data_IF_852712964946
#
_entry.id   IF_852712964946
#
_cell.length_a   1.000
_cell.length_b   1.000
_cell.length_c   1.000
_cell.angle_alpha   90.00
_cell.angle_beta   90.00
_cell.angle_gamma   90.00
#
_symmetry.space_group_name_H-M   'P 1'
#
loop_
_entity.id
_entity.type
_entity.pdbx_description
1 polymer ?
#
# COMPACT_ATOMS: atom_id res chain seq x y z
N UNK A 1 32.68 0.54 46.63
CA UNK A 1 33.48 0.16 45.56
C UNK A 1 33.03 1.72 44.38
N UNK A 2 34.12 2.99 44.35
CA UNK A 2 33.70 4.04 43.79
C UNK A 2 33.95 3.27 42.28
N UNK A 3 32.97 4.16 41.48
CA UNK A 3 32.41 3.73 39.87
C UNK A 3 33.76 4.43 39.09
N UNK A 4 34.44 5.39 39.64
CA UNK A 4 35.87 6.28 39.07
C UNK A 4 37.34 5.46 38.19
N UNK A 5 37.09 4.01 38.44
CA UNK A 5 38.59 3.63 38.32
C UNK A 5 38.21 2.91 37.11
N UNK A 6 36.98 3.01 36.30
CA UNK A 6 37.12 2.22 34.95
C UNK A 6 37.70 2.56 34.26
N UNK A 7 38.85 2.00 32.66
CA UNK A 7 39.44 2.31 31.93
C UNK A 7 38.43 3.13 30.68
N UNK A 8 38.90 4.08 30.51
CA UNK A 8 38.02 5.08 29.34
C UNK A 8 37.48 3.92 28.07
N UNK A 9 38.18 2.85 27.88
CA UNK A 9 37.16 1.92 26.84
C UNK A 9 36.58 1.70 27.23
N UNK A 10 36.62 1.00 28.57
CA UNK A 10 35.10 0.46 29.25
C UNK A 10 34.23 1.20 29.40
N UNK A 11 34.35 2.79 30.19
CA UNK A 11 33.18 3.72 30.26
C UNK A 11 32.44 4.09 28.80
N UNK A 12 33.25 3.91 27.85
CA UNK A 12 33.05 4.58 26.55
C UNK A 12 31.84 2.99 25.82
N UNK A 13 32.57 1.88 26.38
CA UNK A 13 31.44 0.75 25.93
C UNK A 13 30.34 0.66 27.11
N UNK A 14 30.14 1.12 28.36
CA UNK A 14 29.21 1.03 29.70
C UNK A 14 28.46 2.07 28.49
N UNK A 15 28.50 3.76 28.24
CA UNK A 15 27.62 4.72 27.80
C UNK A 15 26.58 4.16 26.62
N UNK A 16 27.58 3.68 25.88
CA UNK A 16 26.84 2.79 24.49
C UNK A 16 25.72 2.12 25.04
N UNK A 17 26.06 0.83 25.58
CA UNK A 17 25.36 0.31 26.25
C UNK A 17 24.04 0.76 27.03
N UNK A 18 24.28 1.99 27.61
CA UNK A 18 22.92 2.45 28.54
C UNK A 18 22.66 3.75 27.26
N UNK A 19 23.12 4.33 26.14
CA UNK A 19 21.95 4.44 25.08
C UNK A 19 21.64 4.10 24.31
N UNK A 20 21.99 2.73 23.94
CA UNK A 20 21.37 1.94 23.11
C UNK A 20 20.26 1.14 23.83
N UNK A 21 19.90 0.57 25.51
CA UNK A 21 19.08 0.57 25.84
C UNK A 21 18.13 1.33 26.33
N UNK A 22 18.28 2.89 26.89
CA UNK A 22 17.16 3.91 26.61
C UNK A 22 16.82 4.17 25.18
N UNK A 23 17.61 3.54 24.15
CA UNK A 23 16.73 3.81 22.78
C UNK A 23 15.39 2.76 22.43
N UNK A 24 15.89 1.61 23.19
CA UNK A 24 14.83 0.26 22.89
C UNK A 24 13.93 0.68 24.07
N UNK A 25 13.89 1.27 25.01
CA UNK A 25 12.98 1.15 25.89
C UNK A 25 12.26 2.72 25.30
N UNK A 26 13.12 3.34 24.91
CA UNK A 26 12.17 4.63 23.91
C UNK A 26 11.14 4.16 23.25
N UNK A 27 11.59 3.29 21.96
CA UNK A 27 10.85 2.34 20.84
C UNK A 27 9.74 1.97 21.69
N UNK A 28 9.65 1.12 22.63
CA UNK A 28 9.29 -0.07 22.71
C UNK A 28 7.89 1.26 23.74
N UNK A 29 8.13 1.65 24.22
CA UNK A 29 7.25 2.74 24.98
C UNK A 29 6.02 3.11 23.77
N UNK A 30 6.92 3.53 22.95
CA UNK A 30 6.06 4.80 21.61
C UNK A 30 5.08 3.47 20.97
N UNK A 31 5.79 2.79 20.58
CA UNK A 31 5.01 1.22 20.31
C UNK A 31 3.74 0.83 20.80
N UNK A 32 3.88 0.51 22.33
CA UNK A 32 2.94 0.51 23.53
C UNK A 32 1.62 1.17 23.45
N UNK A 33 2.14 3.22 23.36
CA UNK A 33 1.60 3.46 23.68
C UNK A 33 0.68 4.04 22.16
N UNK A 34 0.97 3.97 20.89
CA UNK A 34 0.43 3.78 19.75
C UNK A 34 -0.44 2.83 19.50
N UNK A 35 0.02 1.29 20.07
CA UNK A 35 -1.45 0.50 20.21
C UNK A 35 -2.81 0.57 21.23
N UNK A 36 -2.09 1.33 22.05
CA UNK A 36 -3.22 1.88 23.23
C UNK A 36 -4.03 2.88 22.66
N UNK A 37 -3.51 3.52 21.77
CA UNK A 37 -4.20 4.83 21.63
C UNK A 37 -5.75 5.05 20.52
N UNK A 38 -6.63 5.21 20.74
CA UNK A 38 -7.75 5.73 19.88
C UNK A 38 -7.42 6.06 18.22
N UNK A 39 -6.54 6.83 18.17
CA UNK A 39 -5.97 7.41 17.33
C UNK A 39 -5.94 6.70 16.27
N UNK A 40 -4.77 5.45 16.60
CA UNK A 40 -4.42 4.37 15.50
C UNK A 40 -5.68 3.24 15.63
N UNK A 41 -6.87 2.87 16.13
CA UNK A 41 -7.82 2.27 15.87
C UNK A 41 -8.79 2.95 14.70
N UNK A 42 -8.98 4.17 15.14
CA UNK A 42 -9.44 5.04 14.45
C UNK A 42 -9.07 5.09 12.84
N UNK A 43 -7.85 5.41 12.70
CA UNK A 43 -7.25 5.34 11.12
C UNK A 43 -6.67 3.99 10.63
N UNK A 44 -6.75 3.01 11.21
CA UNK A 44 -6.69 1.48 10.55
C UNK A 44 -8.46 1.54 10.45
N UNK A 45 -9.41 1.36 11.51
CA UNK A 45 -10.88 1.69 10.29
C UNK A 45 -11.00 2.93 9.50
N UNK A 46 -10.41 3.66 9.33
CA UNK A 46 -10.37 4.32 8.23
C UNK A 46 -9.65 3.75 6.92
N UNK A 47 -7.86 2.84 6.91
CA UNK A 47 -7.95 2.31 6.37
C UNK A 47 -8.67 0.91 5.32
N UNK A 48 -9.04 0.40 6.61
CA UNK A 48 -10.17 -0.55 6.10
C UNK A 48 -11.31 -0.14 4.73
N UNK A 49 -12.04 1.22 5.52
CA UNK A 49 -13.02 1.63 4.88
C UNK A 49 -12.18 2.25 3.03
N UNK A 50 -11.00 3.06 2.99
CA UNK A 50 -10.04 3.22 2.23
C UNK A 50 -9.77 2.07 1.44
N UNK A 51 -9.35 0.94 1.52
CA UNK A 51 -8.86 -0.08 0.71
C UNK A 51 -10.20 -0.88 -0.05
N UNK A 52 -11.41 -0.52 0.92
CA UNK A 52 -12.63 -1.16 0.96
C UNK A 52 -13.66 -0.89 -0.83
N UNK A 53 -13.31 1.03 -0.19
CA UNK A 53 -13.21 1.75 -1.90
C UNK A 53 -11.99 1.92 -2.25
N UNK A 54 -11.11 1.71 -2.28
CA UNK A 54 -10.01 1.40 -3.39
C UNK A 54 -10.47 0.34 -4.08
N UNK A 55 -10.68 -0.98 -3.67
CA UNK A 55 -11.22 -2.35 -4.40
C UNK A 55 -12.27 -1.78 -5.42
N UNK A 56 -13.26 -1.72 -4.48
CA UNK A 56 -14.77 -1.60 -5.41
C UNK A 56 -14.36 -0.59 -6.77
N UNK A 57 -14.25 0.19 -6.43
CA UNK A 57 -14.16 1.74 -7.62
C UNK A 57 -13.11 1.05 -8.23
N UNK A 58 -11.44 0.70 -8.04
CA UNK A 58 -10.70 0.40 -9.36
C UNK A 58 -10.85 -0.82 -10.09
N UNK A 59 -11.30 -2.26 -9.78
CA UNK A 59 -11.72 -2.65 -10.51
C UNK A 59 -13.09 -2.90 -10.62
N UNK A 60 -14.31 -1.93 -10.47
CA UNK A 60 -15.51 -1.67 -11.33
C UNK A 60 -15.03 -0.55 -12.26
N UNK A 61 -13.89 -0.04 -12.38
CA UNK A 61 -13.83 1.00 -13.81
C UNK A 61 -13.37 -0.26 -14.69
N UNK A 62 -12.72 -0.96 -14.51
CA UNK A 62 -12.65 -2.02 -15.60
C UNK A 62 -13.56 -2.86 -16.00
N UNK A 63 -15.03 -2.70 -15.46
CA UNK A 63 -15.93 -3.89 -15.66
C UNK A 63 -16.57 -3.57 -17.07
N UNK A 64 -16.77 -4.79 -17.73
CA UNK A 64 -17.83 -4.56 -19.00
C UNK A 64 -18.43 -5.91 -19.36
N UNK A 65 -19.58 -5.82 -20.02
CA UNK A 65 -20.25 -7.01 -19.95
C UNK A 65 -19.87 -7.86 -20.58
N UNK A 66 -19.95 -9.39 -21.09
CA UNK A 66 -19.58 -10.57 -21.10
C UNK A 66 -20.10 -10.21 -22.67
N UNK A 67 -18.59 -10.39 -22.89
CA UNK A 67 -18.85 -10.35 -25.04
C UNK A 67 -18.45 -8.60 -25.43
N UNK A 68 -18.53 -7.60 -24.26
CA UNK A 68 -18.25 -6.24 -24.51
C UNK A 68 -16.43 -6.02 -24.88
N UNK A 69 -16.88 -5.15 -25.01
CA UNK A 69 -15.04 -4.07 -25.65
C UNK A 69 -14.60 -4.03 -24.13
N UNK A 70 -13.75 -4.34 -23.54
CA UNK A 70 -12.82 -4.10 -22.37
C UNK A 70 -12.76 -2.56 -22.41
N UNK A 71 -12.64 -1.78 -21.17
CA UNK A 71 -12.84 -0.06 -21.25
C UNK A 71 -11.24 0.26 -21.96
N UNK A 72 -10.73 0.99 -22.54
CA UNK A 72 -9.20 1.73 -22.56
C UNK A 72 -8.69 1.38 -21.79
N UNK A 73 -7.28 1.47 -22.05
CA UNK A 73 -6.02 1.62 -20.63
C UNK A 73 -6.37 3.21 -20.21
N UNK A 74 -6.51 4.27 -21.22
CA UNK A 74 -7.06 5.61 -20.64
C UNK A 74 -7.70 5.64 -19.75
N UNK A 75 -8.81 5.32 -20.00
CA UNK A 75 -10.41 5.38 -19.09
C UNK A 75 -9.65 4.36 -17.90
N UNK A 76 -8.95 3.74 -17.53
CA UNK A 76 -8.79 3.00 -16.23
C UNK A 76 -7.90 3.76 -15.70
N UNK A 77 -6.63 4.47 -16.24
CA UNK A 77 -5.59 4.89 -15.73
C UNK A 77 -6.04 5.99 -14.94
N UNK A 78 -6.66 7.10 -16.18
CA UNK A 78 -7.71 8.25 -15.44
C UNK A 78 -8.64 8.33 -14.18
N UNK A 79 -9.08 7.58 -14.50
CA UNK A 79 -10.48 6.81 -13.27
C UNK A 79 -9.52 6.91 -11.99
N UNK A 80 -8.83 5.43 -11.74
CA UNK A 80 -8.14 4.90 -10.86
C UNK A 80 -7.29 6.42 -10.21
N UNK A 81 -6.38 6.96 -10.94
CA UNK A 81 -5.93 7.88 -10.88
C UNK A 81 -6.03 9.02 -9.95
N UNK A 82 -7.38 9.58 -10.71
CA UNK A 82 -8.46 10.59 -9.94
C UNK A 82 -8.93 10.28 -8.52
N UNK A 83 -9.19 8.93 -8.81
CA UNK A 83 -9.83 8.17 -7.33
C UNK A 83 -9.15 7.94 -6.47
N UNK A 84 -7.88 7.81 -6.59
CA UNK A 84 -6.64 7.83 -5.66
C UNK A 84 -6.77 9.51 -5.26
N UNK A 85 -6.74 10.31 -5.83
CA UNK A 85 -6.36 11.71 -5.54
C UNK A 85 -7.98 11.92 -4.38
N UNK A 86 -8.88 11.40 -4.85
CA UNK A 86 -9.91 12.05 -4.07
C UNK A 86 -9.89 11.29 -2.69
N UNK A 87 -9.79 9.99 -2.58
CA UNK A 87 -9.23 9.06 -1.40
C UNK A 87 -8.30 9.73 -0.87
N UNK A 88 -7.31 9.58 -1.39
CA UNK A 88 -6.64 10.34 0.04
C UNK A 88 -6.85 11.72 0.62
N UNK A 89 -6.97 12.61 -0.36
CA UNK A 89 -8.07 13.73 1.01
C UNK A 89 -9.07 13.86 1.02
N UNK A 90 -9.70 12.53 1.39
CA UNK A 90 -10.88 12.40 2.49
C UNK A 90 -10.13 11.30 3.64
N UNK A 91 -9.15 10.73 3.57
CA UNK A 91 -8.54 10.06 4.52
C UNK A 91 -7.47 10.58 4.70
N UNK A 92 -6.66 11.28 4.60
CA UNK A 92 -5.25 12.24 4.77
C UNK A 92 -5.50 12.14 6.40
N UNK A 93 -6.46 13.51 6.90
CA UNK A 93 -6.44 13.60 7.68
C UNK A 93 -6.98 12.65 9.35
N UNK A 94 -6.91 11.45 8.90
CA UNK A 94 -7.75 9.77 9.77
C UNK A 94 -6.61 9.34 9.44
N UNK A 95 -6.28 8.59 8.63
CA UNK A 95 -4.86 7.37 8.93
C UNK A 95 -4.01 8.04 8.02
N UNK A 96 -4.12 8.81 6.94
CA UNK A 96 -2.63 9.58 6.47
C UNK A 96 -3.33 8.58 4.69
N UNK A 97 -4.42 7.80 4.56
CA UNK A 97 -4.61 7.29 3.67
C UNK A 97 -3.59 6.27 2.73
N UNK A 98 -2.62 5.73 3.46
CA UNK A 98 -2.01 4.51 2.87
C UNK A 98 -2.25 3.83 1.80
N UNK A 99 -4.04 3.01 2.33
CA UNK A 99 -4.62 2.34 1.73
C UNK A 99 -3.53 0.95 0.86
N UNK A 100 -2.94 0.66 1.22
CA UNK A 100 -1.27 -0.09 0.59
C UNK A 100 -0.43 -0.25 1.62
N UNK A 101 0.10 -1.80 1.49
CA UNK A 101 1.25 -2.12 3.04
C UNK A 101 2.69 -1.54 2.24
N UNK A 102 2.72 -1.50 1.20
CA UNK A 102 3.85 -0.32 0.16
C UNK A 102 4.35 0.82 0.95
N UNK A 103 3.53 1.67 0.90
CA UNK A 103 3.07 2.85 1.28
C UNK A 103 3.80 2.88 3.31
N UNK A 104 2.63 1.86 3.72
CA UNK A 104 2.80 2.21 4.82
C UNK A 104 3.98 1.59 5.43
N UNK A 105 4.92 0.44 4.65
CA UNK A 105 6.40 0.67 4.73
C UNK A 105 6.99 1.42 4.00
N UNK A 106 6.73 2.16 3.57
CA UNK A 106 7.76 3.27 3.10
C UNK A 106 7.58 4.08 4.22
N UNK A 107 6.60 4.30 4.44
CA UNK A 107 6.03 5.53 5.88
C UNK A 107 7.05 4.88 6.66
N UNK A 108 7.48 3.41 7.38
CA UNK A 108 7.87 3.17 8.44
C UNK A 108 9.15 2.97 8.08
N UNK A 109 9.44 3.03 7.01
CA UNK A 109 11.09 3.21 7.21
C UNK A 109 11.98 4.44 7.28
N UNK A 110 10.93 5.23 6.86
CA UNK A 110 11.07 7.01 6.94
C UNK A 110 10.64 7.29 8.00
N UNK A 111 10.55 6.63 9.39
CA UNK A 111 10.25 7.33 10.44
C UNK A 111 8.93 8.25 10.33
N UNK A 112 7.71 8.28 9.85
CA UNK A 112 6.35 8.11 9.97
C UNK A 112 5.41 8.10 10.00
N UNK A 113 5.72 6.79 10.52
CA UNK A 113 5.05 5.39 11.61
C UNK A 113 5.97 4.42 12.38
N UNK A 114 5.01 4.09 13.35
CA UNK A 114 5.40 2.90 14.17
C UNK A 114 5.16 1.76 13.24
N UNK A 115 6.34 0.58 13.76
CA UNK A 115 6.28 -0.55 13.53
C UNK A 115 4.63 -1.25 13.68
N UNK A 116 4.31 -1.33 14.12
CA UNK A 116 3.03 -1.57 15.27
C UNK A 116 1.67 -0.98 14.38
N UNK A 117 1.97 0.49 14.05
CA UNK A 117 0.58 0.87 13.30
C UNK A 117 0.80 0.29 11.53
N UNK A 118 2.00 0.38 11.36
CA UNK A 118 2.41 -0.42 9.73
C UNK A 118 1.66 -1.95 9.72
N UNK A 119 1.70 -2.51 11.10
CA UNK A 119 1.27 -4.11 10.66
C UNK A 119 -0.26 -4.01 11.45
N UNK A 120 -0.67 -3.26 11.59
CA UNK A 120 -2.44 -3.13 12.12
C UNK A 120 -2.84 -2.33 10.98
N UNK A 121 -2.48 -1.37 10.30
CA UNK A 121 -2.80 -0.98 8.93
C UNK A 121 -2.84 -1.96 8.12
N UNK A 122 -1.55 -2.71 7.54
CA UNK A 122 -1.86 -4.11 6.66
C UNK A 122 -2.75 -4.71 6.55
N UNK A 123 -3.19 -5.51 8.06
CA UNK A 123 -4.30 -6.26 8.36
C UNK A 123 -5.61 -5.50 7.95
N UNK A 124 -5.98 -4.65 8.17
CA UNK A 124 -7.02 -3.50 7.79
C UNK A 124 -7.26 -3.60 6.46
N UNK A 125 -6.24 -3.05 5.91
CA UNK A 125 -5.82 -2.31 4.57
C UNK A 125 -6.54 -4.35 3.63
N UNK A 126 -6.28 -5.60 4.24
CA UNK A 126 -6.55 -6.75 3.71
C UNK A 126 -7.69 -7.02 3.87
N UNK A 127 -8.43 -7.12 5.14
CA UNK A 127 -10.03 -7.00 5.67
C UNK A 127 -10.50 -6.02 4.46
N UNK A 128 -10.02 -4.69 4.53
CA UNK A 128 -11.06 -3.91 3.41
C UNK A 128 -11.08 -4.38 2.24
N UNK A 129 -9.79 -4.70 1.28
CA UNK A 129 -9.81 -5.47 0.15
C UNK A 129 -10.46 -6.65 -0.08
N UNK A 130 -10.76 -7.48 0.53
CA UNK A 130 -11.58 -8.58 0.86
C UNK A 130 -13.38 -7.88 0.93
N UNK A 131 -13.70 -7.41 1.70
CA UNK A 131 -14.74 -6.72 1.73
C UNK A 131 -15.34 -6.10 0.72
N UNK A 132 -14.44 -5.00 -0.32
CA UNK A 132 -14.78 -4.29 -1.00
C UNK A 132 -14.69 -5.21 -2.13
N UNK A 133 -14.33 -5.95 -2.32
CA UNK A 133 -14.38 -6.88 -3.82
C UNK A 133 -15.51 -7.76 -3.35
N UNK A 134 -15.68 -8.01 -2.19
CA UNK A 134 -17.06 -8.74 -2.08
C UNK A 134 -18.35 -7.90 -1.90
N UNK A 135 -18.36 -6.55 -2.09
CA UNK A 135 -19.69 -5.78 -1.96
C UNK A 135 -19.47 -5.30 -3.71
N UNK A 136 -18.15 -5.52 -3.97
CA UNK A 136 -18.35 -5.19 -5.84
C UNK A 136 -19.09 -6.33 -6.61
N UNK A 137 -18.74 -7.39 -5.64
CA UNK A 137 -19.22 -8.93 -6.70
C UNK A 137 -20.50 -8.70 -5.93
N UNK A 138 -21.17 -8.52 -5.15
CA UNK A 138 -22.75 -8.42 -4.64
C UNK A 138 -23.80 -6.83 -5.50
N UNK A 139 -23.28 -6.42 -5.80
CA UNK A 139 -23.55 -5.16 -6.61
C UNK A 139 -23.57 -4.82 -8.21
N UNK A 140 -22.42 -5.56 -8.35
CA UNK A 140 -22.31 -5.87 -10.06
C UNK A 140 -23.37 -6.64 -11.31
N UNK A 141 -23.55 -6.26 -11.68
CA UNK A 141 -24.85 -6.93 -13.06
C UNK A 141 -24.16 -8.52 -13.12
N UNK A 142 -24.98 -9.25 -12.89
CA UNK A 142 -24.90 -10.40 -13.61
C UNK A 142 -24.44 -10.48 -15.00
N UNK A 143 -23.08 -11.36 -15.22
CA UNK A 143 -22.66 -11.09 -16.65
C UNK A 143 -21.45 -9.88 -16.90
N UNK A 144 -21.06 -9.59 -15.97
CA UNK A 144 -19.94 -7.87 -16.15
C UNK A 144 -18.69 -8.66 -14.68
N UNK A 145 -19.05 -9.53 -13.98
CA UNK A 145 -17.72 -9.94 -13.19
C UNK A 145 -16.45 -9.92 -13.80
N UNK A 146 -16.73 -10.24 -14.86
CA UNK A 146 -15.58 -10.83 -15.69
C UNK A 146 -14.39 -11.99 -14.64
N UNK A 147 -12.82 -11.34 -14.33
CA UNK A 147 -11.58 -12.01 -13.61
C UNK A 147 -12.39 -11.37 -11.94
N UNK A 148 -13.07 -10.29 -11.96
CA UNK A 148 -13.32 -9.72 -10.67
C UNK A 148 -11.83 -8.41 -10.40
N UNK A 149 -11.15 -8.29 -11.24
CA UNK A 149 -10.05 -7.90 -11.17
C UNK A 149 -8.82 -8.33 -10.56
N UNK A 150 -8.56 -9.84 -10.66
CA UNK A 150 -7.68 -10.54 -10.60
C UNK A 150 -6.09 -9.76 -11.83
N UNK A 151 -5.15 -9.45 -10.69
CA UNK A 151 -4.10 -9.22 -11.36
C UNK A 151 -2.89 -10.66 -11.76
N UNK A 152 -3.44 -10.39 -12.98
CA UNK A 152 -2.28 -11.39 -14.00
C UNK A 152 -1.27 -11.12 -15.01
N UNK A 153 -0.40 -11.56 -14.94
CA UNK A 153 0.54 -10.90 -16.22
C UNK A 153 0.13 -11.38 -17.51
N UNK A 154 0.24 -10.37 -18.49
CA UNK A 154 -0.09 -10.18 -20.06
C UNK A 154 -0.18 -12.07 -20.33
N UNK A 155 -0.69 -13.00 -21.18
CA UNK A 155 0.03 -13.59 -21.93
C UNK A 155 1.20 -13.43 -22.68
N UNK A 156 2.39 -14.64 -22.41
CA UNK A 156 3.45 -14.39 -22.87
C UNK A 156 4.52 -13.45 -22.40
N UNK A 157 4.04 -12.84 -21.25
CA UNK A 157 5.37 -12.48 -20.01
C UNK A 157 5.61 -13.57 -19.00
N UNK A 158 6.79 -13.38 -18.65
CA UNK A 158 7.34 -14.44 -17.57
C UNK A 158 6.62 -13.70 -15.99
N UNK A 159 6.86 -14.10 -15.12
CA UNK A 159 6.34 -14.27 -13.74
C UNK A 159 7.74 -13.21 -13.51
N UNK A 160 8.71 -13.59 -13.79
CA UNK A 160 9.76 -12.40 -13.38
C UNK A 160 9.73 -11.37 -14.02
N UNK A 161 9.18 -11.02 -15.21
CA UNK A 161 9.23 -9.77 -15.87
C UNK A 161 8.29 -8.81 -15.11
N UNK A 162 7.14 -9.62 -14.90
CA UNK A 162 6.11 -9.42 -14.45
C UNK A 162 6.69 -8.79 -12.42
N UNK A 163 7.23 -9.50 -12.10
CA UNK A 163 7.64 -9.11 -10.58
C UNK A 163 8.35 -7.82 -10.42
N UNK A 164 9.38 -7.64 -11.95
CA UNK A 164 10.24 -6.78 -12.32
C UNK A 164 9.71 -5.36 -12.08
N UNK A 165 8.00 -5.33 -13.01
CA UNK A 165 7.55 -4.11 -13.49
C UNK A 165 7.17 -3.81 -12.25
N UNK A 166 6.41 -4.66 -11.23
CA UNK A 166 5.65 -4.18 -10.18
C UNK A 166 6.76 -3.77 -9.26
N UNK A 167 7.98 -4.08 -9.24
CA UNK A 167 9.12 -3.39 -8.18
C UNK A 167 9.21 -1.83 -8.67
N UNK A 168 9.81 -1.67 -9.47
CA UNK A 168 9.65 -0.47 -10.33
C UNK A 168 8.84 0.35 -10.33
N UNK A 169 7.60 -0.11 -10.56
CA UNK A 169 6.37 0.89 -10.19
C UNK A 169 5.82 1.51 -8.73
N UNK A 170 5.86 0.14 -7.99
CA UNK A 170 6.06 0.35 -6.47
C UNK A 170 6.86 1.27 -5.82
N UNK A 171 8.13 1.51 -6.23
CA UNK A 171 8.94 1.93 -6.18
C UNK A 171 8.47 3.46 -6.53
N UNK A 172 8.48 3.52 -7.66
CA UNK A 172 7.97 5.26 -8.13
C UNK A 172 7.16 5.95 -7.64
N UNK A 173 6.17 5.39 -6.87
CA UNK A 173 4.64 5.35 -6.40
C UNK A 173 5.06 5.80 -4.94
N UNK A 174 6.03 4.94 -4.32
CA UNK A 174 6.43 5.30 -3.11
C UNK A 174 7.43 6.03 -2.53
N UNK A 175 8.49 6.34 -3.52
CA UNK A 175 9.80 7.60 -4.15
C UNK A 175 8.67 8.60 -3.87
N UNK A 176 7.84 8.72 -4.92
CA UNK A 176 7.13 10.22 -5.44
C UNK A 176 6.40 10.57 -3.98
N UNK A 177 5.75 9.19 -2.94
CA UNK A 177 4.49 9.53 -2.02
C UNK A 177 5.70 10.39 -0.98
N UNK A 178 7.17 9.79 -0.40
CA UNK A 178 7.71 10.15 0.69
C UNK A 178 8.67 11.51 0.12
N UNK A 179 9.14 11.91 -1.23
CA UNK A 179 9.21 13.16 -1.47
C UNK A 179 8.39 14.00 -1.51
N UNK A 180 6.89 13.78 -1.50
CA UNK A 180 5.95 14.91 -1.49
C UNK A 180 5.55 15.32 -0.48
N UNK A 181 5.62 14.28 0.96
CA UNK A 181 5.44 14.89 2.19
C UNK A 181 7.08 15.01 2.99
N UNK A 182 8.11 14.87 2.61
CA UNK A 182 9.15 15.85 3.16
C UNK A 182 9.20 17.21 3.84
N UNK A 183 8.96 17.17 5.16
CA UNK A 183 8.87 18.37 5.73
C UNK A 183 10.12 19.86 5.34
N UNK A 184 11.19 19.21 4.93
CA UNK A 184 12.12 19.87 4.66
C UNK A 184 11.76 20.23 3.13
N UNK A 185 11.40 19.75 2.46
CA UNK A 185 11.32 20.37 1.12
C UNK A 185 9.83 21.60 0.50
N UNK A 186 10.05 22.52 0.71
CA UNK A 186 9.71 23.87 0.31
C UNK A 186 9.37 24.61 -0.90
N UNK A 187 9.66 24.37 -1.81
CA UNK A 187 9.49 24.13 -3.10
C UNK A 187 8.13 23.36 -3.57
N UNK A 188 7.36 22.22 -2.96
CA UNK A 188 6.51 21.85 -3.77
C UNK A 188 5.36 22.90 -3.23
N UNK A 189 4.75 23.37 -4.59
CA UNK A 189 3.34 24.15 -4.52
C UNK A 189 2.65 23.12 -4.63
N UNK A 190 1.07 22.86 -3.88
CA UNK A 190 0.43 21.95 -5.13
C UNK A 190 -0.23 21.21 -4.06
N UNK A 191 -1.37 20.01 -4.56
CA UNK A 191 -1.71 19.57 -3.96
C UNK A 191 -1.26 17.63 -4.08
N UNK A 192 -0.43 17.42 -3.13
CA UNK A 192 -0.10 15.97 -2.34
C UNK A 192 -0.73 14.85 -2.75
N UNK A 193 -2.15 15.01 -2.69
CA UNK A 193 -3.54 14.12 -3.25
C UNK A 193 -3.11 13.56 -4.72
N UNK A 194 -3.28 14.91 -5.17
CA UNK A 194 -3.47 14.98 -6.51
C UNK A 194 -1.86 14.38 -7.68
N UNK A 195 -0.67 14.24 -6.91
CA UNK A 195 0.16 14.08 -7.35
C UNK A 195 0.52 12.41 -7.28
N UNK A 196 0.17 11.89 -5.85
CA UNK A 196 0.20 10.80 -5.71
C UNK A 196 -1.02 10.04 -6.93
N UNK A 197 -2.02 10.62 -7.05
CA UNK A 197 -3.00 9.66 -7.95
C UNK A 197 -2.04 9.90 -9.47
N UNK A 198 -1.90 11.00 -9.73
CA UNK A 198 -1.33 11.42 -10.98
C UNK A 198 -0.15 10.12 -11.13
N UNK A 199 0.77 9.84 -10.47
CA UNK A 199 1.83 8.58 -10.35
C UNK A 199 1.19 7.30 -10.50
N UNK A 200 -0.46 7.08 -10.14
CA UNK A 200 -0.80 6.20 -9.98
C UNK A 200 -1.18 5.77 -11.59
N UNK A 201 -2.14 6.67 -12.07
CA UNK A 201 -2.16 6.72 -13.15
C UNK A 201 -0.79 6.66 -14.48
N UNK A 202 -0.07 7.20 -14.23
CA UNK A 202 1.21 6.95 -14.97
C UNK A 202 2.08 6.04 -14.84
N UNK A 203 2.12 5.18 -13.72
CA UNK A 203 1.94 3.59 -13.72
C UNK A 203 1.49 2.90 -14.35
N UNK A 204 -0.09 2.86 -14.51
CA UNK A 204 -0.88 1.78 -14.81
C UNK A 204 -0.76 2.13 -16.43
N UNK A 205 -0.63 3.56 -17.38
CA UNK A 205 -0.10 3.61 -18.44
C UNK A 205 1.15 3.27 -19.09
N UNK A 206 2.09 2.51 -18.09
CA UNK A 206 3.50 2.53 -18.17
C UNK A 206 3.61 0.46 -18.33
N UNK A 207 2.82 -0.14 -17.12
CA UNK A 207 2.59 -1.36 -16.58
C UNK A 207 1.56 -2.04 -16.96
N UNK A 208 0.68 -1.44 -17.03
CA UNK A 208 -0.94 -2.45 -17.11
C UNK A 208 -0.57 -3.40 -18.48
N UNK A 209 0.28 -3.44 -19.58
CA UNK A 209 -0.02 -4.62 -20.58
C UNK A 209 1.55 -5.71 -20.49
N UNK A 210 2.03 -5.50 -19.18
CA UNK A 210 2.41 -6.69 -18.13
C UNK A 210 2.52 -7.21 -17.52
N UNK A 211 2.29 -6.30 -16.18
CA UNK A 211 1.55 -6.95 -14.87
C UNK A 211 0.60 -6.82 -14.72
N UNK A 212 -0.53 -5.96 -15.60
CA UNK A 212 -1.82 -5.13 -14.75
C UNK A 212 -1.35 -4.22 -14.03
N UNK A 213 -0.68 -3.77 -13.99
CA UNK A 213 0.02 -2.14 -12.68
C UNK A 213 -0.89 -2.14 -11.55
N UNK A 214 -0.56 -3.33 -10.37
CA UNK A 214 -1.45 -3.30 -9.24
C UNK A 214 -0.83 -2.63 -8.31
N UNK A 215 1.01 -2.21 -8.04
CA UNK A 215 1.38 -1.59 -7.28
C UNK A 215 1.48 -1.79 -5.58
N UNK A 216 0.27 -2.64 -5.22
CA UNK A 216 -0.31 -2.71 -3.78
C UNK A 216 -0.89 -4.24 -3.80
N UNK A 217 -0.25 -4.84 -3.12
CA UNK A 217 -0.48 -6.40 -2.50
C UNK A 217 -1.47 -6.79 -2.10
N UNK A 218 -2.64 -5.79 -1.36
CA UNK A 218 -3.71 -6.27 -0.81
C UNK A 218 -4.75 -6.09 -1.82
N UNK A 219 -4.79 -4.81 -2.69
CA UNK A 219 -5.28 -4.42 -4.07
C UNK A 219 -5.60 -6.17 -4.74
N UNK A 220 -4.37 -6.59 -4.58
CA UNK A 220 -4.02 -8.44 -5.53
C UNK A 220 -4.68 -9.34 -4.97
N UNK A 221 -4.53 -8.69 -3.41
CA UNK A 221 -5.26 -9.85 -2.26
C UNK A 221 -6.59 -9.94 -2.48
N UNK A 222 -7.23 -9.40 -2.34
CA UNK A 222 -8.78 -8.73 -2.28
C UNK A 222 -9.54 -9.98 -2.85
N UNK A 223 -9.35 -9.62 -4.70
CA UNK A 223 -9.26 -10.31 -5.90
C UNK A 223 -9.36 -12.23 -5.39
N UNK A 224 -8.20 -12.38 -5.15
CA UNK A 224 -8.13 -13.53 -5.34
C UNK A 224 -8.54 -14.45 -4.34
N UNK A 225 -8.79 -13.67 -2.82
CA UNK A 225 -9.51 -14.68 -2.04
C UNK A 225 -11.31 -14.70 -1.91
N UNK A 226 -11.58 -13.66 -2.58
CA UNK A 226 -13.14 -13.81 -2.83
C UNK A 226 -13.15 -14.33 -3.97
N UNK A 227 -12.05 -14.49 -5.11
CA UNK A 227 -12.64 -15.31 -5.98
C UNK A 227 -12.06 -17.34 -5.77
N UNK A 228 -11.31 -17.61 -4.79
CA UNK A 228 -10.40 -18.27 -4.88
C UNK A 228 -9.56 -18.47 -5.38
N UNK A 229 -9.19 -17.88 -6.65
CA UNK A 229 -8.02 -17.62 -7.46
C UNK A 229 -6.75 -17.45 -6.79
N UNK A 230 -5.82 -18.16 -6.42
CA UNK A 230 -4.52 -17.69 -5.96
C UNK A 230 -3.26 -18.65 -7.67
N UNK A 231 -3.87 -18.56 -8.38
CA UNK A 231 -2.60 -18.82 -9.34
C UNK A 231 -1.72 -18.71 -9.93
N UNK A 232 -1.44 -17.16 -9.41
CA UNK A 232 -0.33 -16.51 -9.62
C UNK A 232 -0.13 -15.37 -8.67
N UNK A 233 -0.80 -15.17 -7.42
CA UNK A 233 -0.29 -14.49 -6.31
C UNK A 233 1.03 -14.24 -5.61
N UNK A 234 1.57 -15.45 -5.66
CA UNK A 234 2.97 -15.48 -5.08
C UNK A 234 3.58 -16.35 -6.37
N UNK A 235 5.05 -15.59 -6.75
CA UNK A 235 5.77 -16.74 -7.92
C UNK A 235 5.74 -18.11 -7.23
N UNK A 236 5.04 -19.14 -7.67
CA UNK A 236 5.40 -20.37 -7.34
C UNK A 236 5.42 -20.77 -9.26
N UNK A 237 6.10 -20.90 -9.37
CA UNK A 237 6.65 -21.95 -10.81
C UNK A 237 6.00 -23.23 -10.25
N UNK A 238 4.91 -23.59 -11.19
CA UNK A 238 4.74 -24.91 -11.50
C UNK A 238 3.39 -24.97 -12.65
N UNK A 239 3.45 -25.03 -13.82
CA UNK A 239 3.31 -25.90 -14.82
C UNK A 239 3.67 -25.53 -16.29
N UNK A 240 3.75 -26.65 -16.79
CA UNK A 240 4.11 -26.93 -18.06
C UNK A 240 2.71 -27.04 -19.22
#
# INVERSE_FOLDING_TARGET
MSVRSLPALVRGDNDRRVSRESRWTTLLTQEKNDLLSVSLWRAAFGEFVGTGLLCTFTIGFGMTPEGGTPPPVLQIAIAVGFFISVLITALANVSGAHVNPCISLAFFINGHCTFARMMVYSVFQALGAVAGTGLLKFIAPSGHLGSLGLIQPTPGVSDSQAVMVEMVITFLLTFNTVAMIDSKRTDVQGSVPLQVGLIVAVNIFFANSVSGACMNPVRAFGPAVVTGNYGRLHVSSNSC
#
